data_IF_086206392536
#
_entry.id   IF_086206392536
#
_cell.length_a   1.000
_cell.length_b   1.000
_cell.length_c   1.000
_cell.angle_alpha   90.00
_cell.angle_beta   90.00
_cell.angle_gamma   90.00
#
_symmetry.space_group_name_H-M   'P 1'
#
loop_
_entity.id
_entity.type
_entity.pdbx_description
1 polymer ?
#
# COMPACT_ATOMS: atom_id res chain seq x y z
N UNK A 1 15.27 15.47 3.74
CA UNK A 1 14.14 15.30 5.08
C UNK A 1 14.00 13.63 4.39
N UNK A 2 14.84 12.79 4.94
CA UNK A 2 13.12 11.04 4.72
C UNK A 2 12.72 11.36 5.26
N UNK A 3 11.09 10.91 4.53
CA UNK A 3 9.73 10.15 5.12
C UNK A 3 9.99 9.10 5.69
N UNK A 4 10.94 8.60 6.08
CA UNK A 4 11.10 7.37 6.65
C UNK A 4 11.38 7.33 7.86
N UNK A 5 11.81 8.52 8.70
CA UNK A 5 11.53 8.79 10.03
C UNK A 5 10.51 9.01 10.91
N UNK A 6 9.61 9.51 10.28
CA UNK A 6 8.06 10.03 10.64
C UNK A 6 6.73 9.08 10.72
N UNK A 7 7.11 7.72 10.45
CA UNK A 7 6.51 6.84 9.74
C UNK A 7 6.61 5.69 10.85
N UNK A 8 7.74 5.55 11.35
CA UNK A 8 7.83 4.79 12.45
C UNK A 8 6.95 5.05 13.96
N UNK A 9 6.35 6.08 13.96
CA UNK A 9 5.65 6.28 15.23
C UNK A 9 3.60 5.88 15.10
N UNK A 10 3.92 5.58 13.54
CA UNK A 10 1.97 5.18 13.39
C UNK A 10 1.84 3.82 13.87
N UNK A 11 2.78 2.61 14.77
CA UNK A 11 2.63 1.63 14.67
C UNK A 11 1.20 1.23 14.75
N UNK A 12 0.10 1.73 15.60
CA UNK A 12 -1.18 1.69 15.53
C UNK A 12 -2.19 2.42 14.09
N UNK A 13 -1.59 2.47 13.29
CA UNK A 13 -2.58 2.91 12.01
C UNK A 13 -2.65 1.62 11.48
N UNK A 14 -4.21 1.29 11.57
CA UNK A 14 -4.94 0.42 10.98
C UNK A 14 -5.39 0.30 9.59
N UNK A 15 -6.16 1.75 9.33
CA UNK A 15 -6.46 2.55 8.37
C UNK A 15 -6.17 3.52 7.42
N UNK A 16 -5.86 3.16 6.40
CA UNK A 16 -5.36 4.11 5.48
C UNK A 16 -6.10 4.89 4.33
N UNK A 17 -6.91 6.03 4.03
CA UNK A 17 -7.12 6.47 2.88
C UNK A 17 -6.57 7.74 2.25
N UNK A 18 -6.04 7.53 1.15
CA UNK A 18 -5.42 8.64 0.50
C UNK A 18 -5.93 8.54 -1.18
N UNK A 19 -7.66 8.72 -1.11
CA UNK A 19 -7.90 8.77 -1.89
C UNK A 19 -8.26 9.81 -2.98
N UNK A 20 -8.39 9.88 -4.15
CA UNK A 20 -8.57 11.51 -5.15
C UNK A 20 -7.00 12.07 -4.85
N UNK A 21 -5.66 11.31 -5.27
CA UNK A 21 -4.68 12.58 -5.02
C UNK A 21 -3.87 11.78 -6.10
N UNK A 22 -2.98 12.19 -6.13
CA UNK A 22 -1.76 11.77 -7.85
C UNK A 22 -0.80 10.85 -7.46
N UNK A 23 -0.95 9.88 -6.38
CA UNK A 23 -0.15 8.68 -6.44
C UNK A 23 0.01 8.43 -7.57
N UNK A 24 1.42 8.07 -8.39
CA UNK A 24 1.81 6.90 -9.45
C UNK A 24 2.34 5.80 -8.59
N UNK A 25 2.64 5.31 -7.68
CA UNK A 25 3.27 4.37 -7.26
C UNK A 25 3.10 3.92 -5.66
N UNK A 26 3.34 2.78 -5.27
CA UNK A 26 2.93 3.00 -3.86
C UNK A 26 4.60 2.36 -3.22
N UNK A 27 5.26 3.25 -2.22
CA UNK A 27 5.93 3.25 -1.48
C UNK A 27 6.62 2.07 -0.29
N UNK A 28 7.01 0.99 -0.83
CA UNK A 28 7.38 -0.28 0.03
C UNK A 28 8.09 0.25 1.67
N UNK A 29 8.95 0.97 1.56
CA UNK A 29 9.93 1.54 2.89
C UNK A 29 8.77 1.93 3.45
N UNK A 30 7.58 2.92 3.22
CA UNK A 30 6.23 3.51 3.83
C UNK A 30 5.42 2.47 4.31
N UNK A 31 5.64 1.34 3.66
CA UNK A 31 3.92 0.27 3.62
C UNK A 31 4.92 -0.53 4.74
N UNK A 32 6.29 -1.01 4.81
CA UNK A 32 7.12 -1.99 5.65
C UNK A 32 7.18 -1.09 7.07
N UNK A 33 6.80 0.24 7.07
CA UNK A 33 6.50 0.91 8.29
C UNK A 33 5.10 0.78 9.00
N UNK A 34 4.50 0.06 8.88
CA UNK A 34 2.75 0.24 8.70
C UNK A 34 2.23 -1.20 9.57
N UNK A 35 3.09 -1.80 10.22
CA UNK A 35 2.77 -3.38 10.48
C UNK A 35 1.14 -3.87 11.02
N UNK A 36 0.89 -3.01 11.07
CA UNK A 36 -0.58 -3.23 11.40
C UNK A 36 -1.48 -2.47 10.89
N UNK A 37 -1.57 -2.15 9.86
CA UNK A 37 -2.33 -1.87 8.42
C UNK A 37 -2.97 -2.46 8.01
N UNK A 38 -4.58 -2.91 8.21
CA UNK A 38 -5.18 -3.93 7.91
C UNK A 38 -5.89 -3.50 7.01
N UNK A 39 -6.51 -1.48 6.32
CA UNK A 39 -7.38 -1.14 5.10
C UNK A 39 -6.06 -0.74 4.88
N UNK A 40 -6.09 -0.79 2.96
CA UNK A 40 -5.59 0.28 2.43
C UNK A 40 -6.62 0.98 1.60
N UNK A 41 -7.12 2.02 1.15
CA UNK A 41 -8.07 2.52 0.02
C UNK A 41 -6.94 3.48 -0.55
N UNK A 42 -6.44 3.83 -1.96
CA UNK A 42 -5.87 4.64 -2.77
C UNK A 42 -6.87 5.18 -4.03
N UNK A 43 -7.94 5.04 -4.23
CA UNK A 43 -8.59 4.79 -5.16
C UNK A 43 -8.85 6.23 -5.53
N UNK A 44 -8.90 6.48 -6.83
CA UNK A 44 -8.83 7.81 -7.82
C UNK A 44 -7.13 8.36 -7.78
N UNK A 45 -6.56 7.69 -7.90
CA UNK A 45 -5.08 7.94 -8.33
C UNK A 45 -4.81 7.61 -10.17
N UNK A 46 -3.21 7.59 -9.83
CA UNK A 46 -2.71 7.23 -11.13
C UNK A 46 -1.59 6.15 -11.00
N UNK A 47 -1.98 4.78 -10.16
CA UNK A 47 -1.00 4.18 -9.43
C UNK A 47 -1.39 2.74 -10.63
N UNK A 48 0.25 2.73 -11.71
CA UNK A 48 0.18 2.16 -12.55
C UNK A 48 0.31 0.60 -12.26
N UNK A 49 1.12 -0.07 -10.90
CA UNK A 49 1.60 -1.15 -10.34
C UNK A 49 1.26 -1.52 -8.60
N UNK A 50 0.71 -2.56 -8.48
CA UNK A 50 0.63 -2.54 -7.08
C UNK A 50 2.06 -3.38 -6.02
N UNK A 51 2.87 -2.61 -7.44
CA UNK A 51 4.63 -3.00 -6.70
C UNK A 51 4.53 -2.08 -5.48
N UNK A 52 5.04 -2.77 -4.35
CA UNK A 52 5.26 -2.01 -2.75
C UNK A 52 4.46 -2.75 -1.90
N UNK A 53 3.20 -3.56 -1.43
CA UNK A 53 2.25 -4.44 -0.69
C UNK A 53 2.76 -6.05 -1.03
N UNK A 54 4.01 -6.21 -1.75
CA UNK A 54 4.45 -7.57 -1.47
C UNK A 54 4.81 -7.98 -0.03
N UNK A 55 5.29 -7.27 1.20
CA UNK A 55 5.60 -7.44 2.25
C UNK A 55 4.56 -6.93 3.43
N UNK A 56 3.11 -6.52 2.80
CA UNK A 56 2.28 -5.69 3.87
C UNK A 56 1.48 -7.42 4.40
N UNK A 57 1.78 -7.39 5.40
CA UNK A 57 1.64 -8.53 6.13
C UNK A 57 0.34 -8.68 7.01
N UNK A 58 0.15 -8.18 7.31
CA UNK A 58 -1.53 -7.24 7.92
C UNK A 58 -2.56 -6.97 7.24
N UNK A 59 -2.61 -6.46 5.90
CA UNK A 59 -3.59 -5.82 4.93
C UNK A 59 -4.67 -7.31 4.54
N UNK A 60 -5.80 -7.18 4.82
CA UNK A 60 -6.76 -7.81 4.54
C UNK A 60 -7.80 -6.73 3.51
N UNK A 61 -7.58 -5.59 3.39
CA UNK A 61 -8.61 -4.63 2.50
C UNK A 61 -8.49 -3.76 2.09
N UNK A 62 -8.21 -3.82 0.66
CA UNK A 62 -7.40 -3.04 -0.68
C UNK A 62 -8.31 -2.66 -1.09
N UNK A 63 -8.63 -1.02 -1.75
CA UNK A 63 -9.40 -0.21 -2.83
C UNK A 63 -8.40 0.40 -3.57
N UNK A 64 -8.64 -0.35 -5.10
CA UNK A 64 -7.85 0.55 -6.22
C UNK A 64 -8.76 0.63 -6.98
N UNK A 65 -9.52 1.16 -7.00
CA UNK A 65 -10.55 1.58 -8.11
C UNK A 65 -9.90 3.05 -8.84
N UNK A 66 -10.09 2.93 -10.09
CA UNK A 66 -10.05 4.26 -10.86
C UNK A 66 -8.54 4.33 -10.77
N UNK A 67 -7.76 3.82 -11.21
CA UNK A 67 -6.14 3.94 -10.90
C UNK A 67 -5.79 3.37 -12.56
N UNK A 68 -4.32 3.05 -13.00
CA UNK A 68 -4.48 2.46 -14.17
C UNK A 68 -3.21 1.19 -14.31
N UNK A 69 -3.94 0.64 -13.19
CA UNK A 69 -3.38 -0.67 -13.05
C UNK A 69 -3.22 -1.89 -13.85
N UNK A 70 -2.45 -1.84 -14.20
CA UNK A 70 -2.10 -2.74 -16.17
C UNK A 70 -1.93 -4.48 -15.47
N UNK A 71 -1.14 -4.41 -14.20
CA UNK A 71 -0.40 -5.81 -14.16
C UNK A 71 -0.58 -5.61 -12.13
N UNK A 72 -1.01 -7.30 -12.41
CA UNK A 72 -1.40 -7.69 -10.89
C UNK A 72 -0.57 -8.33 -10.83
N UNK A 73 0.89 -7.68 -10.36
CA UNK A 73 2.02 -9.02 -10.05
C UNK A 73 1.67 -9.95 -8.89
N UNK A 74 0.91 -10.67 -8.88
CA UNK A 74 0.55 -11.87 -7.69
C UNK A 74 1.61 -12.75 -7.61
N UNK A 75 2.92 -12.70 -7.19
CA UNK A 75 3.88 -13.53 -5.99
C UNK A 75 2.86 -14.03 -5.09
N UNK A 76 2.20 -15.08 -5.50
CA UNK A 76 1.57 -15.84 -4.95
C UNK A 76 2.57 -16.86 -4.25
N UNK A 77 3.10 -17.10 -3.90
CA UNK A 77 3.76 -18.48 -3.12
C UNK A 77 2.90 -18.80 -2.93
N UNK A 78 2.42 -20.21 -3.01
CA UNK A 78 2.09 -21.22 -2.78
C UNK A 78 2.54 -22.17 -1.58
N UNK A 79 1.79 -21.80 -0.40
CA UNK A 79 2.50 -22.64 0.85
C UNK A 79 2.03 -23.71 0.46
N UNK A 80 3.13 -24.98 0.04
CA UNK A 80 3.22 -26.17 0.89
C UNK A 80 3.02 -26.33 2.10
#
# INVERSE_FOLDING_TARGET
MTLSFSLCAMHHLTHLSINSNHLQCLDREVLDQLPNLDFLSVENNIISSLHGLQRSQSLSELYVSNNDISTIDLNITLCN
#
